data_IF_379471758827
#
_entry.id   IF_379471758827
#
_cell.length_a   1.000
_cell.length_b   1.000
_cell.length_c   1.000
_cell.angle_alpha   90.00
_cell.angle_beta   90.00
_cell.angle_gamma   90.00
#
_symmetry.space_group_name_H-M   'P 1'
#
loop_
_entity.id
_entity.type
_entity.pdbx_description
1 polymer ?
#
# COMPACT_ATOMS: atom_id res chain seq x y z
N UNK A 1 -9.11 49.12 42.60
CA UNK A 1 -8.36 49.12 41.03
C UNK A 1 -7.57 48.34 40.30
N UNK A 2 -6.51 48.17 40.66
CA UNK A 2 -4.97 47.49 40.14
C UNK A 2 -5.01 45.77 40.47
N UNK A 3 -5.61 45.68 41.46
CA UNK A 3 -6.39 43.96 41.18
C UNK A 3 -7.10 43.51 40.95
N UNK A 4 -8.14 44.45 40.40
CA UNK A 4 -9.12 43.78 39.35
C UNK A 4 -8.67 43.80 37.94
N UNK A 5 -7.58 44.63 38.00
CA UNK A 5 -6.89 44.60 36.45
C UNK A 5 -5.88 43.39 35.83
N UNK A 6 -5.49 43.29 37.31
CA UNK A 6 -4.34 42.08 37.39
C UNK A 6 -5.00 40.71 37.27
N UNK A 7 -6.36 40.28 38.02
CA UNK A 7 -7.08 38.91 37.43
C UNK A 7 -7.96 39.38 36.11
N UNK A 8 -8.40 40.26 35.70
CA UNK A 8 -8.78 40.26 34.14
C UNK A 8 -7.43 40.11 33.31
N UNK A 9 -6.48 40.68 33.66
CA UNK A 9 -5.14 40.40 32.89
C UNK A 9 -4.85 38.60 32.44
N UNK A 10 -4.85 38.01 33.56
CA UNK A 10 -4.62 36.68 33.72
C UNK A 10 -5.48 35.39 33.17
N UNK A 11 -6.81 35.96 33.47
CA UNK A 11 -7.75 35.29 32.79
C UNK A 11 -7.81 35.30 31.10
N UNK A 12 -7.78 36.44 30.84
CA UNK A 12 -7.22 36.85 29.12
C UNK A 12 -6.36 36.12 28.90
N UNK A 13 -5.25 35.95 29.34
CA UNK A 13 -3.90 35.16 28.78
C UNK A 13 -4.37 33.30 29.10
N UNK A 14 -5.27 32.64 30.32
CA UNK A 14 -5.55 31.60 30.06
C UNK A 14 -6.58 31.57 29.20
N UNK A 15 -7.79 32.25 28.92
CA UNK A 15 -8.61 32.20 27.65
C UNK A 15 -7.79 31.84 26.63
N UNK A 16 -6.67 32.52 26.01
CA UNK A 16 -6.08 32.71 24.66
C UNK A 16 -4.85 31.28 24.54
N UNK A 17 -4.07 30.77 25.85
CA UNK A 17 -3.83 29.11 25.67
C UNK A 17 -4.71 28.35 25.57
N UNK A 18 -5.92 28.44 25.99
CA UNK A 18 -6.81 27.11 26.08
C UNK A 18 -7.08 27.44 24.04
N UNK A 19 -7.47 28.19 23.72
CA UNK A 19 -8.00 28.75 22.48
C UNK A 19 -7.12 28.45 21.23
N UNK A 20 -5.63 28.34 21.73
CA UNK A 20 -4.39 27.65 20.93
C UNK A 20 -4.55 26.52 21.02
N UNK A 21 -4.54 25.72 21.82
CA UNK A 21 -4.87 24.22 22.22
C UNK A 21 -5.97 24.03 21.25
N UNK A 22 -6.98 23.85 21.68
CA UNK A 22 -7.89 23.78 21.27
C UNK A 22 -7.71 23.73 19.26
N UNK A 23 -7.49 24.72 18.83
CA UNK A 23 -6.85 24.65 17.67
C UNK A 23 -5.73 23.87 17.00
N UNK A 24 -4.91 23.10 17.89
CA UNK A 24 -3.78 22.51 17.73
C UNK A 24 -4.15 20.86 17.65
N UNK A 25 -5.52 20.82 18.83
CA UNK A 25 -5.80 19.35 18.51
C UNK A 25 -6.96 19.61 17.39
N UNK A 26 -7.53 20.35 17.02
CA UNK A 26 -8.33 20.23 15.79
C UNK A 26 -7.50 20.48 14.53
N UNK A 27 -6.40 21.01 14.73
CA UNK A 27 -5.83 20.68 13.15
C UNK A 27 -4.55 18.80 13.06
N UNK A 28 -4.47 18.40 14.44
CA UNK A 28 -4.35 17.05 14.62
C UNK A 28 -4.74 16.22 14.10
N UNK A 29 -6.26 16.37 14.66
CA UNK A 29 -7.50 15.53 14.02
C UNK A 29 -7.86 15.88 12.33
N UNK A 30 -8.07 16.66 12.06
CA UNK A 30 -7.91 17.07 10.80
C UNK A 30 -6.84 16.44 10.28
N UNK A 31 -5.27 16.36 10.57
CA UNK A 31 -4.29 15.51 9.75
C UNK A 31 -4.43 13.89 10.11
N UNK A 32 -4.65 13.46 10.97
CA UNK A 32 -5.33 12.01 11.27
C UNK A 32 -6.48 11.71 10.81
N UNK A 33 -7.74 12.62 10.04
CA UNK A 33 -8.46 12.13 8.92
C UNK A 33 -8.22 12.37 7.64
N UNK A 34 -7.11 13.12 7.68
CA UNK A 34 -6.50 12.86 6.15
C UNK A 34 -5.23 11.72 5.55
N UNK A 35 -5.15 11.38 6.63
CA UNK A 35 -3.98 10.46 6.63
C UNK A 35 -4.58 9.21 7.18
N UNK A 36 -5.30 8.22 6.72
CA UNK A 36 -5.85 6.87 7.27
C UNK A 36 -4.94 5.80 6.87
N UNK A 37 -4.41 6.34 6.10
CA UNK A 37 -3.03 5.31 5.59
C UNK A 37 -2.01 4.88 6.23
N UNK A 38 -1.72 5.86 7.38
CA UNK A 38 -0.84 5.68 8.93
C UNK A 38 -0.68 4.84 9.50
N UNK A 39 -2.12 4.82 9.82
CA UNK A 39 -1.90 3.89 10.73
C UNK A 39 -2.22 2.40 10.58
N UNK A 40 -1.64 1.85 9.27
CA UNK A 40 -1.75 0.50 8.75
C UNK A 40 0.17 -0.04 8.70
N UNK A 41 1.07 0.97 9.44
CA UNK A 41 2.26 0.75 8.84
C UNK A 41 2.81 -0.63 9.87
N UNK A 42 2.03 -1.22 9.90
CA UNK A 42 2.31 -3.04 10.79
C UNK A 42 1.79 -4.15 9.80
N UNK A 43 0.98 -3.57 8.71
CA UNK A 43 0.55 -4.70 7.83
C UNK A 43 1.42 -5.19 6.66
N UNK A 44 2.36 -6.12 7.26
CA UNK A 44 3.26 -6.69 6.16
C UNK A 44 2.44 -6.88 4.76
N UNK A 45 3.21 -5.87 3.82
CA UNK A 45 2.23 -5.99 2.28
C UNK A 45 2.57 -7.56 1.80
N UNK A 46 1.45 -8.32 1.70
CA UNK A 46 1.29 -9.14 0.86
C UNK A 46 0.51 -9.02 -0.04
N UNK A 47 1.89 -8.87 -0.80
CA UNK A 47 1.35 -9.16 -2.60
C UNK A 47 0.86 -10.46 -2.98
N UNK A 48 0.17 -10.20 -4.11
CA UNK A 48 -0.70 -11.54 -4.38
C UNK A 48 0.13 -12.08 -5.24
N UNK A 49 0.50 -13.35 -5.46
CA UNK A 49 1.23 -13.97 -5.61
C UNK A 49 0.76 -14.34 -7.39
N UNK A 50 -0.22 -14.12 -8.09
CA UNK A 50 -0.52 -14.04 -9.29
C UNK A 50 -0.62 -12.26 -9.53
N UNK A 51 -0.26 -12.23 -10.88
CA UNK A 51 -1.18 -11.36 -11.53
C UNK A 51 -2.55 -10.86 -11.60
N UNK A 52 -3.63 -9.80 -11.94
CA UNK A 52 -4.45 -9.59 -11.86
C UNK A 52 -5.26 -10.16 -12.83
N UNK A 53 -6.57 -10.91 -12.08
CA UNK A 53 -6.86 -11.64 -13.60
C UNK A 53 -6.22 -13.31 -13.86
N UNK A 54 -5.30 -13.68 -13.25
CA UNK A 54 -4.91 -14.98 -13.65
C UNK A 54 -5.37 -15.71 -12.70
N UNK A 55 -6.11 -17.15 -12.88
CA UNK A 55 -6.49 -18.35 -12.16
C UNK A 55 -4.83 -18.85 -11.42
N UNK A 56 -5.21 -19.17 -9.97
CA UNK A 56 -4.57 -20.09 -9.00
C UNK A 56 -4.43 -21.20 -9.59
N UNK A 57 -3.75 -22.11 -10.66
CA UNK A 57 -3.87 -23.45 -10.79
C UNK A 57 -2.93 -24.24 -9.97
N UNK A 58 -3.08 -25.35 -9.68
CA UNK A 58 -2.14 -26.75 -9.25
C UNK A 58 -1.88 -27.18 -10.39
N UNK A 59 0.09 -27.16 -10.89
CA UNK A 59 0.44 -28.47 -12.14
C UNK A 59 0.37 -29.74 -11.51
N UNK A 60 0.59 -30.83 -12.21
CA UNK A 60 1.01 -32.16 -11.85
C UNK A 60 2.02 -32.51 -11.27
N UNK A 61 2.89 -31.47 -10.74
CA UNK A 61 3.55 -31.56 -9.67
C UNK A 61 3.48 -30.93 -7.77
N UNK A 62 2.05 -30.80 -7.92
CA UNK A 62 1.38 -30.14 -6.63
C UNK A 62 2.14 -28.58 -6.61
N UNK A 63 2.28 -27.98 -7.47
CA UNK A 63 3.23 -26.65 -7.60
C UNK A 63 1.82 -25.68 -7.93
N UNK A 64 1.51 -24.67 -7.31
CA UNK A 64 1.18 -23.61 -7.80
C UNK A 64 1.34 -22.64 -8.71
N UNK A 65 0.56 -22.65 -9.82
CA UNK A 65 1.01 -21.61 -10.95
C UNK A 65 -0.26 -20.59 -11.37
N UNK A 66 0.23 -19.65 -12.50
CA UNK A 66 -1.15 -18.45 -12.28
C UNK A 66 -0.91 -19.19 -13.79
N UNK A 67 -2.23 -19.21 -14.53
CA UNK A 67 -2.73 -19.58 -15.89
C UNK A 67 -3.61 -17.65 -16.38
N UNK A 68 -2.92 -17.50 -17.45
CA UNK A 68 -3.46 -16.72 -17.94
C UNK A 68 -4.36 -16.85 -18.80
N UNK A 69 -6.34 -17.38 -18.39
CA UNK A 69 -7.62 -17.73 -18.77
C UNK A 69 -7.73 -16.75 -19.84
N UNK A 70 -7.38 -15.55 -19.83
CA UNK A 70 -8.38 -14.27 -20.39
C UNK A 70 -6.92 -13.56 -21.27
N UNK A 71 -6.10 -14.39 -21.37
CA UNK A 71 -4.97 -14.39 -22.57
C UNK A 71 -4.63 -12.57 -22.63
N UNK A 72 -4.91 -11.82 -21.11
CA UNK A 72 -4.15 -10.41 -20.77
C UNK A 72 -2.97 -10.42 -21.53
N UNK A 73 -2.59 -8.69 -21.82
CA UNK A 73 -1.05 -8.64 -21.55
C UNK A 73 -0.56 -9.21 -23.34
N UNK A 74 0.98 -8.68 -23.62
CA UNK A 74 1.63 -8.85 -24.69
C UNK A 74 2.29 -9.93 -24.64
N UNK A 75 2.66 -10.60 -23.36
CA UNK A 75 3.69 -11.80 -23.19
C UNK A 75 2.59 -12.85 -22.71
N UNK A 76 1.76 -13.41 -24.41
CA UNK A 76 1.22 -14.44 -24.04
C UNK A 76 1.98 -15.46 -24.22
N UNK A 77 1.95 -16.30 -23.07
CA UNK A 77 2.88 -17.48 -22.79
C UNK A 77 1.75 -18.67 -23.79
N UNK A 78 2.97 -18.95 -24.44
CA UNK A 78 2.71 -20.44 -25.55
C UNK A 78 2.13 -21.30 -24.39
N UNK A 79 0.85 -22.07 -25.38
CA UNK A 79 0.12 -23.21 -24.41
C UNK A 79 1.03 -24.47 -24.17
N UNK A 80 1.11 -24.53 -22.83
CA UNK A 80 -0.37 -24.11 -21.89
C UNK A 80 0.26 -22.60 -21.32
N UNK A 81 -1.19 -21.65 -21.59
CA UNK A 81 -1.04 -20.02 -20.94
C UNK A 81 -0.62 -20.17 -19.36
N UNK A 82 0.29 -20.68 -19.24
CA UNK A 82 0.89 -20.83 -17.93
C UNK A 82 2.03 -20.29 -17.63
N UNK A 83 2.10 -19.08 -16.31
CA UNK A 83 3.48 -19.09 -16.13
C UNK A 83 3.52 -19.47 -14.89
N UNK A 84 4.71 -19.93 -13.74
CA UNK A 84 5.27 -19.94 -12.79
C UNK A 84 6.24 -18.99 -12.01
N UNK A 85 5.24 -17.46 -12.21
CA UNK A 85 6.29 -17.19 -11.18
C UNK A 85 6.60 -16.88 -9.49
N UNK A 86 5.88 -18.22 -8.92
CA UNK A 86 5.85 -18.98 -7.79
C UNK A 86 7.57 -20.06 -8.12
N UNK A 87 7.92 -20.16 -8.85
CA UNK A 87 8.87 -21.14 -8.66
C UNK A 87 10.46 -20.85 -9.44
N UNK A 88 10.73 -19.44 -10.32
CA UNK A 88 12.01 -18.77 -10.46
C UNK A 88 12.38 -18.52 -9.32
N UNK A 89 13.55 -18.90 -8.78
CA UNK A 89 14.40 -18.00 -8.07
C UNK A 89 13.90 -16.23 -8.54
N UNK A 90 14.18 -15.84 -9.80
CA UNK A 90 14.41 -14.70 -10.08
C UNK A 90 12.90 -13.60 -9.19
N UNK A 91 11.65 -14.83 -8.98
CA UNK A 91 10.41 -14.09 -8.49
C UNK A 91 10.07 -14.19 -7.36
N UNK A 92 11.01 -15.49 -6.55
CA UNK A 92 10.28 -15.61 -5.34
C UNK A 92 11.26 -14.98 -4.00
N UNK A 93 12.88 -14.34 -4.76
CA UNK A 93 13.66 -13.84 -3.97
C UNK A 93 12.70 -12.99 -3.14
N UNK A 94 13.07 -12.69 -1.47
CA UNK A 94 13.06 -11.73 -0.66
C UNK A 94 13.30 -10.54 -1.25
N UNK A 95 14.67 -9.90 -2.05
CA UNK A 95 15.28 -9.01 -1.96
C UNK A 95 14.54 -7.89 -3.42
N UNK A 96 14.46 -9.01 -4.61
CA UNK A 96 14.61 -8.56 -5.57
C UNK A 96 13.18 -8.90 -6.46
N UNK A 97 12.78 -9.89 -6.15
CA UNK A 97 11.58 -10.96 -6.35
C UNK A 97 11.00 -9.95 -6.86
N UNK A 98 9.78 -9.75 -6.00
CA UNK A 98 8.99 -7.96 -6.87
C UNK A 98 9.33 -7.28 -7.58
N UNK A 99 10.58 -6.82 -7.33
CA UNK A 99 10.85 -6.25 -8.52
C UNK A 99 10.64 -6.61 -10.35
N UNK A 100 11.30 -7.86 -9.82
CA UNK A 100 11.50 -8.73 -11.13
C UNK A 100 9.42 -9.31 -11.78
N UNK A 101 9.04 -9.35 -10.83
CA UNK A 101 7.63 -9.34 -11.07
C UNK A 101 6.71 -7.97 -11.60
N UNK A 102 7.42 -6.47 -11.16
CA UNK A 102 6.92 -5.71 -11.77
C UNK A 102 7.56 -5.27 -12.96
N UNK A 103 8.32 -5.66 -13.25
CA UNK A 103 9.21 -5.18 -15.04
C UNK A 103 8.72 -6.61 -15.11
N UNK A 104 8.62 -8.07 -15.35
CA UNK A 104 7.45 -8.44 -16.33
C UNK A 104 6.56 -8.10 -16.32
N UNK A 105 5.29 -7.54 -15.53
CA UNK A 105 3.82 -7.03 -15.23
C UNK A 105 3.89 -6.01 -16.73
N UNK A 106 5.14 -4.34 -16.55
CA UNK A 106 5.08 -3.42 -17.14
C UNK A 106 5.07 -4.12 -18.55
N UNK A 107 6.58 -4.76 -18.80
CA UNK A 107 6.79 -5.16 -20.08
C UNK A 107 5.72 -5.75 -20.89
N UNK A 108 4.81 -6.83 -19.86
CA UNK A 108 3.94 -7.70 -20.79
C UNK A 108 2.52 -7.02 -20.93
N UNK A 109 2.58 -5.80 -20.20
CA UNK A 109 1.31 -5.21 -20.42
C UNK A 109 0.19 -5.83 -18.89
N UNK A 110 0.31 -6.29 -18.20
CA UNK A 110 -0.85 -6.93 -17.36
C UNK A 110 -0.90 -5.87 -16.02
N UNK A 111 -2.01 -5.83 -15.49
CA UNK A 111 -2.00 -5.88 -14.24
C UNK A 111 -1.44 -6.30 -13.12
N UNK A 112 -0.96 -6.16 -12.30
CA UNK A 112 -0.82 -6.88 -10.86
C UNK A 112 -0.60 -5.75 -9.56
N UNK A 113 -1.66 -6.16 -9.04
CA UNK A 113 -2.11 -5.31 -7.60
C UNK A 113 -0.94 -5.21 -6.43
N UNK A 114 -0.21 -3.44 -6.70
CA UNK A 114 0.63 -3.38 -5.74
C UNK A 114 1.87 -4.26 -5.95
N UNK A 115 2.24 -4.65 -6.88
CA UNK A 115 3.46 -5.13 -7.71
C UNK A 115 4.25 -4.07 -8.64
N UNK A 116 2.89 -3.26 -9.52
CA UNK A 116 3.45 -2.90 -10.74
C UNK A 116 3.69 -1.26 -10.58
N UNK A 117 3.64 -1.12 -9.33
CA UNK A 117 4.07 -0.02 -8.68
C UNK A 117 5.17 0.49 -7.94
N UNK A 118 5.89 -0.50 -7.96
CA UNK A 118 7.39 -1.00 -7.57
C UNK A 118 8.51 -0.74 -8.43
N UNK A 119 8.08 -0.38 -9.63
CA UNK A 119 8.88 0.24 -10.55
C UNK A 119 8.01 1.21 -11.40
#
# INVERSE_FOLDING_TARGET
>A
MNSIVNITSVLSVMISISFMIFLYVRYLNNQNAKNPFLQNETKKIEYPQCPDFFESTTDNNDDKVCKNVYKIGKCRLSDPYTASFLKDDLFTNTKDGNYWKCRWAKECEVPWEGIDNLC
#
